data_IF_321453488464
#
_entry.id   IF_321453488464
#
_cell.length_a   1.000
_cell.length_b   1.000
_cell.length_c   1.000
_cell.angle_alpha   90.00
_cell.angle_beta   90.00
_cell.angle_gamma   90.00
#
_symmetry.space_group_name_H-M   'P 1'
#
loop_
_entity.id
_entity.type
_entity.pdbx_description
1 polymer ?
#
# COMPACT_ATOMS: atom_id res chain seq x y z
N UNK A 1 -1.43 1.78 21.70
CA UNK A 1 -1.82 0.88 20.62
C UNK A 1 -3.15 -0.58 21.92
N UNK A 2 -4.47 -0.25 21.20
CA UNK A 2 -5.24 -1.59 21.72
C UNK A 2 -5.58 -3.00 20.11
N UNK A 3 -5.28 -3.85 20.35
CA UNK A 3 -5.35 -4.82 20.05
C UNK A 3 -6.33 -5.51 19.76
N UNK A 4 -7.50 -4.93 20.53
CA UNK A 4 -8.95 -6.19 20.75
C UNK A 4 -9.60 -4.89 20.16
N UNK A 5 -10.71 -5.63 19.81
CA UNK A 5 -12.37 -5.01 19.95
C UNK A 5 -13.17 -6.47 20.16
N UNK A 6 -14.49 -5.61 19.97
CA UNK A 6 -15.74 -6.52 20.41
C UNK A 6 -16.79 -5.75 19.18
N UNK A 7 -17.31 -7.01 18.80
CA UNK A 7 -18.35 -6.83 17.72
C UNK A 7 -19.31 -7.98 18.00
N UNK A 8 -20.58 -7.56 18.11
CA UNK A 8 -21.51 -8.67 17.46
C UNK A 8 -21.64 -9.47 19.06
N UNK A 9 -21.06 -9.13 20.51
CA UNK A 9 -21.01 -9.64 22.00
C UNK A 9 -19.61 -10.63 21.75
N UNK A 10 -19.15 -10.46 20.61
CA UNK A 10 -17.67 -11.54 20.46
C UNK A 10 -16.23 -10.51 20.74
N UNK A 11 -15.39 -10.76 21.36
CA UNK A 11 -14.32 -10.40 21.82
C UNK A 11 -12.82 -10.43 21.05
N UNK A 12 -12.61 -10.01 20.09
CA UNK A 12 -11.37 -10.43 18.90
C UNK A 12 -10.46 -9.70 19.71
N UNK A 13 -9.40 -10.40 19.70
CA UNK A 13 -7.67 -10.47 20.27
C UNK A 13 -6.97 -10.49 19.15
N UNK A 14 -6.04 -9.76 19.20
CA UNK A 14 -4.96 -9.48 17.77
C UNK A 14 -3.26 -10.04 18.56
N UNK A 15 -2.39 -10.62 18.44
CA UNK A 15 -1.25 -11.41 18.99
C UNK A 15 -0.16 -9.66 19.02
N UNK A 16 -0.14 -9.41 17.61
CA UNK A 16 0.61 -8.12 17.40
C UNK A 16 -0.09 -7.68 16.04
N UNK A 17 0.80 -6.37 15.51
CA UNK A 17 0.61 -5.40 13.91
C UNK A 17 0.67 -6.35 13.22
N UNK A 18 1.38 -7.12 12.97
CA UNK A 18 1.73 -8.19 12.02
C UNK A 18 0.35 -8.75 11.52
N UNK A 19 -0.45 -9.76 12.98
CA UNK A 19 -1.76 -10.63 12.73
C UNK A 19 -2.71 -9.51 12.25
N UNK A 20 -2.66 -8.64 12.80
CA UNK A 20 -3.67 -7.57 12.33
C UNK A 20 -3.57 -7.22 10.67
N UNK A 21 -2.55 -6.60 10.37
CA UNK A 21 -2.45 -6.63 9.08
C UNK A 21 -2.95 -7.42 8.12
N UNK A 22 -2.31 -8.86 8.69
CA UNK A 22 -2.65 -10.22 8.19
C UNK A 22 -3.89 -10.22 7.60
N UNK A 23 -5.29 -10.12 8.72
CA UNK A 23 -6.34 -10.72 8.87
C UNK A 23 -7.20 -9.67 8.66
N UNK A 24 -6.65 -8.21 8.67
CA UNK A 24 -7.55 -6.87 8.00
C UNK A 24 -7.47 -7.12 6.13
N UNK A 25 -6.61 -7.99 5.30
CA UNK A 25 -6.50 -8.23 3.91
C UNK A 25 -8.45 -9.07 3.55
N UNK A 26 -8.61 -8.44 2.28
CA UNK A 26 -9.03 -9.08 1.81
C UNK A 26 -8.59 -10.71 1.35
N UNK A 27 -9.95 -11.73 1.26
CA UNK A 27 -9.58 -13.11 1.18
C UNK A 27 -8.65 -13.15 -0.39
N UNK A 28 -7.17 -13.46 0.35
CA UNK A 28 -6.70 -13.95 -0.65
C UNK A 28 -5.70 -15.48 -0.73
N UNK A 29 -5.46 -15.92 -1.45
CA UNK A 29 -5.29 -17.42 -1.48
C UNK A 29 -4.08 -17.68 -0.99
N UNK A 30 -2.85 -17.00 -1.58
CA UNK A 30 -1.71 -16.88 -0.71
C UNK A 30 -1.47 -16.72 0.84
N UNK A 31 -2.51 -15.76 1.22
CA UNK A 31 -2.47 -15.49 2.78
C UNK A 31 -2.97 -16.59 3.39
N UNK A 32 -3.74 -17.39 2.39
CA UNK A 32 -4.40 -18.43 3.14
C UNK A 32 -3.54 -19.77 3.10
N UNK A 33 -2.96 -20.19 2.05
CA UNK A 33 -1.76 -21.48 2.18
C UNK A 33 -0.89 -20.92 3.02
N UNK A 34 -0.59 -20.01 3.55
CA UNK A 34 0.66 -19.39 4.37
C UNK A 34 -0.28 -19.47 6.32
N UNK A 35 -1.33 -19.87 6.44
CA UNK A 35 -2.28 -19.90 7.43
C UNK A 35 -2.35 -18.24 8.38
N UNK A 36 -2.11 -17.27 7.36
CA UNK A 36 -2.24 -15.83 7.63
C UNK A 36 -3.82 -15.27 7.36
N UNK A 37 -4.43 -15.87 6.94
CA UNK A 37 -5.69 -15.15 6.55
C UNK A 37 -6.39 -14.87 7.84
N UNK A 38 -7.44 -14.17 7.65
CA UNK A 38 -8.81 -14.06 8.91
C UNK A 38 -9.73 -15.66 8.74
N UNK A 39 -9.76 -16.23 9.31
CA UNK A 39 -10.16 -17.46 10.34
C UNK A 39 -12.39 -16.92 9.27
N UNK A 40 -12.52 -16.24 9.55
CA UNK A 40 -14.39 -15.65 9.36
C UNK A 40 -14.21 -14.57 8.51
N UNK A 41 -14.95 -13.92 8.11
CA UNK A 41 -15.18 -12.72 7.42
C UNK A 41 -15.67 -11.50 9.07
N UNK A 42 -16.18 -12.12 10.07
CA UNK A 42 -16.68 -11.50 11.09
C UNK A 42 -15.10 -10.88 12.14
N UNK A 43 -14.21 -12.24 11.79
CA UNK A 43 -12.59 -11.48 12.16
C UNK A 43 -11.78 -10.88 11.44
N UNK A 44 -12.10 -10.65 10.00
CA UNK A 44 -11.59 -9.67 9.29
C UNK A 44 -12.28 -8.30 9.27
N UNK A 45 -13.42 -8.39 9.74
CA UNK A 45 -14.03 -6.75 9.73
C UNK A 45 -13.19 -6.27 11.19
N UNK A 46 -13.50 -7.34 12.39
CA UNK A 46 -12.85 -6.59 13.37
C UNK A 46 -11.25 -6.37 13.16
N UNK A 47 -10.42 -7.01 12.68
CA UNK A 47 -8.94 -6.64 12.34
C UNK A 47 -9.10 -5.45 11.74
N UNK A 48 -9.82 -5.19 10.63
CA UNK A 48 -9.98 -3.97 9.65
C UNK A 48 -10.30 -2.67 10.99
N UNK A 49 -11.16 -2.78 11.82
CA UNK A 49 -11.86 -2.17 12.92
C UNK A 49 -10.83 -1.58 13.64
N UNK A 50 -10.14 -2.94 14.21
CA UNK A 50 -8.33 -2.51 15.07
C UNK A 50 -7.22 -1.32 14.44
N UNK A 51 -7.21 -1.70 13.04
CA UNK A 51 -6.21 -1.57 12.07
C UNK A 51 -6.73 -0.26 11.95
N UNK A 52 -8.14 0.47 11.49
CA UNK A 52 -8.90 2.18 11.64
C UNK A 52 -8.38 2.49 13.13
N UNK A 53 -8.49 1.85 14.30
CA UNK A 53 -7.94 2.80 15.32
C UNK A 53 -6.57 3.02 15.34
N UNK A 54 -6.10 2.25 14.72
CA UNK A 54 -4.30 2.40 15.61
C UNK A 54 -3.52 3.36 14.99
N UNK A 55 -2.55 4.13 15.84
CA UNK A 55 -1.88 5.08 15.13
C UNK A 55 -1.25 5.09 13.91
N UNK A 56 -0.35 6.22 13.16
CA UNK A 56 0.65 5.97 12.52
C UNK A 56 2.03 5.41 13.27
N UNK A 57 2.11 6.13 14.70
CA UNK A 57 3.08 5.79 15.26
C UNK A 57 3.06 4.51 15.75
N UNK A 58 2.08 3.66 15.73
CA UNK A 58 1.76 2.52 16.54
C UNK A 58 2.56 1.36 15.24
N UNK A 59 1.84 1.87 13.86
CA UNK A 59 2.37 0.76 13.06
C UNK A 59 3.96 1.46 12.61
N UNK A 60 4.47 2.65 12.28
CA UNK A 60 5.80 2.92 12.50
C UNK A 60 6.52 2.30 13.04
N UNK A 61 6.70 2.27 14.49
CA UNK A 61 7.73 1.62 15.28
C UNK A 61 7.24 0.20 16.09
N UNK A 62 6.34 -0.02 14.85
CA UNK A 62 6.25 -1.93 15.33
C UNK A 62 6.47 -2.62 13.34
N UNK A 63 7.81 -2.26 12.71
CA UNK A 63 8.04 -2.84 11.49
C UNK A 63 7.48 -4.51 11.56
N UNK A 64 6.93 -4.84 10.33
CA UNK A 64 6.86 -6.67 10.51
C UNK A 64 7.87 -7.07 10.35
N UNK A 65 9.25 -6.82 10.30
CA UNK A 65 10.48 -7.10 10.29
C UNK A 65 11.51 -6.53 11.23
N UNK A 66 12.07 -6.67 12.24
CA UNK A 66 12.82 -5.98 13.30
C UNK A 66 13.92 -5.17 11.96
N UNK A 67 14.17 -3.62 12.73
CA UNK A 67 15.31 -3.17 12.09
C UNK A 67 16.59 -3.34 12.00
N UNK A 68 16.98 -4.01 12.86
CA UNK A 68 18.61 -5.44 13.09
C UNK A 68 18.63 -5.60 12.31
N UNK A 69 17.33 -6.93 12.09
CA UNK A 69 17.25 -8.29 10.97
C UNK A 69 17.57 -7.69 9.74
N UNK A 70 16.63 -6.34 9.07
CA UNK A 70 16.67 -6.78 8.11
C UNK A 70 16.90 -4.88 6.83
N UNK A 71 17.87 -4.90 5.94
CA UNK A 71 18.20 -4.31 5.25
C UNK A 71 16.52 -3.32 4.43
N UNK A 72 16.07 -4.16 4.20
CA UNK A 72 14.59 -3.26 3.80
C UNK A 72 13.88 -2.54 4.86
N UNK A 73 13.54 -3.14 5.56
CA UNK A 73 13.14 -2.18 7.15
C UNK A 73 13.84 -1.18 6.99
N UNK A 74 15.48 -1.20 7.38
CA UNK A 74 16.21 -0.40 7.41
C UNK A 74 15.84 0.77 6.67
N UNK A 75 16.87 0.73 5.12
CA UNK A 75 16.02 1.76 3.80
C UNK A 75 14.95 2.51 4.53
N UNK A 76 13.74 1.68 4.35
CA UNK A 76 12.09 1.80 5.16
C UNK A 76 12.19 3.13 5.68
N UNK A 77 12.33 2.99 6.86
CA UNK A 77 12.83 3.52 8.07
C UNK A 77 13.57 5.03 8.13
N UNK A 78 14.79 4.61 7.62
CA UNK A 78 15.92 5.87 7.64
C UNK A 78 15.70 6.62 6.68
N UNK A 79 14.71 6.75 5.74
CA UNK A 79 13.90 7.63 4.14
C UNK A 79 12.73 7.94 4.98
N UNK A 80 12.88 7.90 6.21
CA UNK A 80 11.45 8.76 6.52
C UNK A 80 12.09 10.02 6.92
N UNK A 81 11.33 11.73 6.49
CA UNK A 81 11.37 13.02 7.02
C UNK A 81 10.58 12.70 8.25
N UNK A 82 11.53 12.99 9.27
CA UNK A 82 11.01 13.46 10.93
C UNK A 82 9.81 14.30 10.76
N UNK A 83 10.13 15.86 10.01
CA UNK A 83 8.83 16.56 9.88
C UNK A 83 7.63 16.35 9.52
N UNK A 84 7.97 15.81 8.55
CA UNK A 84 6.39 14.64 8.04
C UNK A 84 6.12 13.84 8.77
N UNK A 85 6.51 13.02 9.20
CA UNK A 85 5.89 12.04 10.24
C UNK A 85 5.56 12.91 11.80
N UNK A 86 6.29 13.65 12.19
CA UNK A 86 6.08 14.48 13.66
C UNK A 86 4.25 14.90 13.17
N UNK A 87 3.77 15.29 12.31
CA UNK A 87 2.55 15.97 12.32
C UNK A 87 1.51 15.04 12.52
N UNK A 88 1.63 13.55 11.49
CA UNK A 88 0.71 13.01 11.18
C UNK A 88 0.66 11.60 12.55
N UNK A 89 1.57 11.30 13.00
CA UNK A 89 2.47 10.31 14.19
C UNK A 89 0.75 10.30 15.08
N UNK A 90 0.36 10.55 15.29
CA UNK A 90 -0.93 10.86 15.97
C UNK A 90 -2.18 10.35 15.76
N UNK A 91 -2.42 10.23 14.35
CA UNK A 91 -3.16 10.19 13.36
C UNK A 91 -3.43 8.23 13.84
N UNK A 92 -4.89 8.14 13.52
CA UNK A 92 -5.38 6.80 12.87
C UNK A 92 -5.23 6.59 11.83
N UNK A 93 -5.42 5.24 11.38
CA UNK A 93 -5.07 5.14 10.11
C UNK A 93 -6.81 4.95 9.36
N UNK A 94 -7.62 4.96 9.96
CA UNK A 94 -8.79 6.20 9.61
C UNK A 94 -8.75 7.44 9.42
N UNK A 95 -8.50 7.78 10.13
CA UNK A 95 -8.14 9.64 9.61
C UNK A 95 -7.08 9.54 8.45
N UNK A 96 -5.88 9.17 8.52
CA UNK A 96 -5.26 9.05 7.71
C UNK A 96 -5.65 8.59 5.94
N UNK A 97 -6.87 8.01 6.01
CA UNK A 97 -7.44 7.36 4.91
C UNK A 97 -8.19 8.96 4.60
N UNK A 98 -8.89 9.42 5.42
CA UNK A 98 -10.20 10.25 5.35
C UNK A 98 -9.24 11.21 4.60
N UNK A 99 -8.20 11.75 5.02
CA UNK A 99 -7.10 12.82 4.63
C UNK A 99 -6.92 12.81 2.80
N UNK A 100 -6.08 11.43 2.74
CA UNK A 100 -5.64 11.13 1.44
C UNK A 100 -6.88 11.22 0.61
N UNK A 101 -7.89 10.62 0.72
CA UNK A 101 -9.81 10.94 0.31
C UNK A 101 -10.30 12.70 -0.09
N UNK A 102 -9.86 13.46 1.36
CA UNK A 102 -10.38 14.80 0.84
C UNK A 102 -9.96 15.69 0.13
N UNK A 103 -11.32 15.88 -0.48
CA UNK A 103 -10.96 17.02 -1.91
C UNK A 103 -10.59 18.54 -1.51
N UNK A 104 -10.61 18.77 -0.23
CA UNK A 104 -9.38 19.78 0.25
C UNK A 104 -7.87 19.44 0.31
N UNK A 105 -7.56 18.26 0.08
CA UNK A 105 -6.06 18.04 0.29
C UNK A 105 -5.56 17.93 -0.92
N UNK A 106 -4.61 18.97 -1.54
CA UNK A 106 -3.67 19.34 -2.17
C UNK A 106 -2.66 17.90 -2.60
N UNK A 107 -2.45 18.27 -3.90
CA UNK A 107 -1.15 17.26 -4.67
C UNK A 107 -0.14 17.08 -4.05
N UNK A 108 0.39 18.53 -3.45
CA UNK A 108 1.87 18.84 -2.71
C UNK A 108 1.34 18.63 -1.07
N UNK A 109 0.57 18.40 -0.63
CA UNK A 109 -0.29 18.27 0.83
C UNK A 109 0.39 16.87 0.96
N UNK A 110 -0.13 15.82 -0.01
CA UNK A 110 -0.07 14.55 -0.14
C UNK A 110 1.34 14.20 -0.45
N UNK A 111 2.43 14.72 -1.42
CA UNK A 111 3.67 14.61 -1.59
C UNK A 111 4.40 15.06 -0.17
N UNK A 112 4.09 15.99 0.58
CA UNK A 112 5.19 16.39 1.77
C UNK A 112 4.46 14.84 2.69
N UNK A 113 3.04 14.71 3.06
CA UNK A 113 3.08 13.88 3.95
C UNK A 113 3.49 12.28 3.56
N UNK A 114 3.39 11.72 2.48
CA UNK A 114 4.02 10.76 2.00
C UNK A 114 5.51 10.53 2.48
N UNK A 115 6.50 11.76 2.85
CA UNK A 115 7.59 11.64 3.23
C UNK A 115 7.68 10.87 4.72
N UNK A 116 6.80 10.77 5.46
CA UNK A 116 6.24 10.90 7.01
C UNK A 116 6.17 9.65 7.16
N UNK A 117 5.82 8.45 5.85
CA UNK A 117 4.78 6.91 5.70
C UNK A 117 5.76 5.93 5.55
N UNK A 118 5.63 5.26 6.24
CA UNK A 118 6.49 3.69 6.20
C UNK A 118 5.50 3.12 5.50
N UNK A 119 6.10 1.61 4.64
CA UNK A 119 5.08 0.65 3.66
C UNK A 119 4.43 0.06 4.71
N UNK A 120 4.26 -0.14 5.94
CA UNK A 120 3.46 -0.64 6.75
C UNK A 120 2.14 0.14 6.98
N UNK A 121 2.68 1.53 6.90
CA UNK A 121 1.50 2.67 7.07
C UNK A 121 0.55 2.79 5.91
N UNK A 122 1.58 2.63 5.20
CA UNK A 122 0.63 2.72 3.30
C UNK A 122 -0.12 1.58 3.02
N UNK A 123 0.44 0.18 3.43
CA UNK A 123 -0.40 -1.42 3.28
C UNK A 123 -1.39 -0.97 4.64
N UNK A 124 -1.02 -0.61 5.48
CA UNK A 124 -2.97 -0.31 6.62
C UNK A 124 -3.94 0.63 5.95
N UNK A 125 -3.62 1.43 5.30
CA UNK A 125 -4.46 2.45 4.88
C UNK A 125 -5.07 1.91 3.70
N UNK A 126 -4.17 1.01 2.67
CA UNK A 126 -5.17 0.51 1.62
C UNK A 126 -5.65 -0.82 1.90
N UNK A 127 -4.97 -1.34 3.30
CA UNK A 127 -6.35 -2.55 3.60
C UNK A 127 -7.73 -2.12 4.41
N UNK A 128 -8.06 -0.76 4.69
CA UNK A 128 -9.38 -0.17 4.76
C UNK A 128 -10.10 0.83 3.76
N UNK A 129 -9.36 0.55 2.86
CA UNK A 129 -10.33 1.31 1.50
C UNK A 129 -10.86 0.35 0.71
N UNK A 130 -11.72 0.96 0.18
CA UNK A 130 -12.61 -0.01 -0.75
C UNK A 130 -12.32 0.27 -2.39
N UNK A 131 -12.81 -0.79 -3.35
CA UNK A 131 -12.05 -0.42 -4.37
C UNK A 131 -11.95 0.82 -5.12
N UNK A 132 -13.30 1.51 -5.15
CA UNK A 132 -13.80 2.63 -5.29
C UNK A 132 -12.06 3.97 -4.86
N UNK A 133 -12.30 3.54 -3.61
CA UNK A 133 -11.08 4.96 -2.84
C UNK A 133 -9.82 4.43 -3.19
N UNK A 134 -9.40 3.33 -3.94
CA UNK A 134 -8.03 2.83 -3.99
C UNK A 134 -7.96 3.82 -5.27
N UNK A 135 -9.20 4.01 -6.57
CA UNK A 135 -8.81 4.36 -7.54
C UNK A 135 -9.52 5.88 -7.44
N UNK A 136 -9.69 6.37 -6.63
CA UNK A 136 -9.54 7.57 -6.58
C UNK A 136 -8.98 8.27 -6.14
N UNK A 137 -8.13 7.58 -4.96
CA UNK A 137 -7.09 8.44 -4.46
C UNK A 137 -5.81 7.91 -4.69
N UNK A 138 -5.48 7.11 -5.64
CA UNK A 138 -4.29 6.84 -6.56
C UNK A 138 -4.57 8.00 -7.50
N UNK A 139 -5.55 8.37 -8.14
CA UNK A 139 -6.00 9.26 -9.31
C UNK A 139 -5.45 10.52 -8.98
N UNK A 140 -5.76 11.14 -7.55
CA UNK A 140 -5.13 12.55 -6.76
C UNK A 140 -3.59 11.96 -6.87
N UNK A 141 -2.69 11.89 -7.37
CA UNK A 141 -1.43 11.34 -7.15
C UNK A 141 -0.38 10.75 -8.00
N UNK A 142 -0.63 11.65 -9.17
CA UNK A 142 0.16 11.86 -10.58
C UNK A 142 1.47 11.34 -10.14
N UNK A 143 2.25 10.78 -10.53
CA UNK A 143 4.10 10.10 -10.53
C UNK A 143 4.62 10.26 -11.67
N UNK A 144 5.63 11.43 -11.44
CA UNK A 144 6.17 11.86 -12.79
C UNK A 144 7.74 11.03 -12.95
N UNK A 145 8.06 10.80 -13.95
CA UNK A 145 9.48 10.09 -14.02
C UNK A 145 10.62 10.26 -15.54
N UNK A 146 11.64 10.80 -15.45
CA UNK A 146 11.82 10.72 -16.75
C UNK A 146 13.43 10.03 -16.28
N UNK A 147 13.62 9.12 -17.60
CA UNK A 147 14.74 8.70 -18.70
C UNK A 147 15.18 9.16 -19.26
N UNK A 148 15.53 8.10 -20.60
CA UNK A 148 15.20 8.96 -22.23
C UNK A 148 13.86 10.17 -22.55
N UNK A 149 12.56 9.80 -21.86
CA UNK A 149 11.33 9.76 -22.09
C UNK A 149 10.83 10.54 -20.61
N UNK A 150 9.80 11.48 -20.54
CA UNK A 150 9.01 11.36 -19.58
C UNK A 150 7.63 10.81 -19.35
N UNK A 151 7.23 9.53 -17.92
CA UNK A 151 6.65 9.24 -18.12
C UNK A 151 5.42 9.48 -17.00
N UNK A 152 3.96 9.24 -16.69
CA UNK A 152 2.85 9.76 -16.40
C UNK A 152 2.55 11.09 -15.99
N UNK A 153 3.09 12.02 -17.02
CA UNK A 153 2.32 12.96 -17.60
C UNK A 153 0.54 12.68 -17.25
N UNK A 154 -0.38 13.47 -16.72
CA UNK A 154 -1.43 13.26 -16.85
C UNK A 154 -2.21 13.61 -18.23
N UNK A 155 -2.98 12.37 -18.90
CA UNK A 155 -3.75 12.49 -20.42
C UNK A 155 -2.68 11.29 -20.93
N UNK A 156 -1.92 10.79 -20.59
CA UNK A 156 -0.46 9.43 -20.94
C UNK A 156 -0.99 8.33 -20.69
N UNK A 157 -0.93 7.13 -20.89
CA UNK A 157 -0.72 6.06 -21.22
C UNK A 157 0.63 5.39 -21.83
N UNK A 158 1.20 4.46 -21.07
CA UNK A 158 2.61 3.68 -21.59
C UNK A 158 2.39 2.34 -21.72
N UNK A 159 2.72 1.46 -22.44
CA UNK A 159 3.05 -0.25 -22.73
C UNK A 159 4.23 -0.14 -22.52
N UNK A 160 4.49 -1.48 -22.22
CA UNK A 160 5.98 -2.41 -22.00
C UNK A 160 6.05 -3.17 -23.18
N UNK A 161 6.45 -2.86 -24.62
CA UNK A 161 6.98 -3.90 -25.84
C UNK A 161 7.45 -4.90 -25.26
N UNK A 162 7.55 -6.28 -25.18
CA UNK A 162 8.28 -7.08 -24.49
C UNK A 162 8.01 -8.90 -25.20
N UNK A 163 8.05 -8.50 -26.36
CA UNK A 163 7.98 -10.28 -26.85
C UNK A 163 9.01 -11.10 -26.31
N UNK A 164 7.90 -12.43 -26.24
CA UNK A 164 8.22 -13.55 -25.36
C UNK A 164 8.28 -14.92 -26.40
N UNK A 165 9.11 -15.00 -27.23
CA UNK A 165 9.53 -16.35 -27.95
C UNK A 165 9.71 -17.20 -26.96
N UNK A 166 9.26 -18.04 -27.41
CA UNK A 166 9.63 -19.20 -26.18
C UNK A 166 11.04 -20.01 -26.60
N UNK A 167 11.49 -19.54 -27.68
CA UNK A 167 13.00 -20.25 -28.25
C UNK A 167 14.21 -18.51 -28.50
N UNK A 168 13.29 -17.43 -27.70
CA UNK A 168 13.90 -16.30 -28.58
C UNK A 168 14.77 -16.11 -29.33
N UNK A 169 13.61 -16.39 -30.49
CA UNK A 169 13.74 -16.57 -31.99
C UNK A 169 14.09 -14.84 -32.78
N UNK A 170 15.02 -14.41 -33.25
CA UNK A 170 15.17 -13.30 -33.81
C UNK A 170 14.51 -12.78 -34.30
N UNK A 171 13.87 -13.21 -35.38
CA UNK A 171 13.12 -13.22 -36.21
C UNK A 171 11.86 -13.21 -35.61
N UNK A 172 11.26 -13.95 -35.29
CA UNK A 172 9.85 -13.80 -34.48
C UNK A 172 9.79 -12.56 -33.36
N UNK A 173 11.04 -12.16 -32.40
CA UNK A 173 10.92 -11.00 -31.36
C UNK A 173 10.73 -10.21 -32.83
N UNK A 174 11.65 -9.81 -33.54
CA UNK A 174 11.70 -8.46 -34.38
C UNK A 174 10.27 -8.21 -35.48
N UNK A 175 9.60 -9.04 -35.54
CA UNK A 175 8.01 -9.39 -36.31
C UNK A 175 7.53 -8.87 -35.10
N UNK A 176 7.32 -9.56 -33.77
CA UNK A 176 6.71 -8.51 -32.64
C UNK A 176 7.09 -7.31 -31.84
N UNK A 177 8.29 -6.79 -32.18
CA UNK A 177 8.39 -5.75 -32.23
C UNK A 177 8.04 -4.63 -33.15
N UNK A 178 8.28 -5.02 -34.60
CA UNK A 178 7.77 -3.94 -35.78
C UNK A 178 6.10 -4.04 -35.62
N UNK A 179 5.47 -5.08 -35.19
CA UNK A 179 3.73 -5.00 -34.94
C UNK A 179 3.34 -4.09 -33.21
N UNK A 180 4.08 -4.35 -32.81
CA UNK A 180 3.88 -3.62 -31.75
C UNK A 180 4.44 -2.30 -31.69
N UNK A 181 4.98 -1.56 -31.96
CA UNK A 181 5.45 -0.26 -32.43
C UNK A 181 4.15 0.02 -33.35
N UNK A 182 4.11 -0.50 -34.32
CA UNK A 182 2.74 0.22 -34.85
C UNK A 182 1.52 0.26 -34.56
N UNK A 183 1.38 -0.05 -33.62
CA UNK A 183 0.33 0.07 -32.18
C UNK A 183 0.34 1.64 -31.16
N UNK A 184 1.48 1.78 -31.09
CA UNK A 184 1.85 3.04 -29.97
C UNK A 184 2.81 2.47 -28.64
#
# INVERSE_FOLDING_TARGET
MKLKTTLFGNVYQFKDVKEVLAKANELRSGDVLAGVAAASSQERVAAKQVLSEMTVADIRNNPVIAYEDDCVTRLIQDDVNETAYNQIKNWSISELREYVLSDETSVDDIAFTRKGLTSEVVAAVAKICSNADLIYGAKKMPVIKKANTTIGIPGTFSARLQPNDTRDDVQSIAAQIYEGLSFG
#
